data_IF_353555335889
#
_entry.id   IF_353555335889
#
_cell.length_a   1.000
_cell.length_b   1.000
_cell.length_c   1.000
_cell.angle_alpha   90.00
_cell.angle_beta   90.00
_cell.angle_gamma   90.00
#
_symmetry.space_group_name_H-M   'P 1'
#
loop_
_entity.id
_entity.type
_entity.pdbx_description
1 polymer ?
#
# COMPACT_ATOMS: atom_id res chain seq x y z
N UNK A 1 -8.61 -18.51 -24.93
CA UNK A 1 -9.12 -17.22 -25.81
C UNK A 1 -8.67 -16.09 -24.47
N UNK A 2 -7.78 -15.16 -25.31
CA UNK A 2 -7.27 -14.37 -24.54
C UNK A 2 -8.53 -12.97 -24.49
N UNK A 3 -8.71 -12.52 -23.13
CA UNK A 3 -9.17 -11.29 -22.85
C UNK A 3 -8.89 -10.32 -23.36
N UNK A 4 -9.70 -9.30 -23.94
CA UNK A 4 -9.15 -7.96 -25.05
C UNK A 4 -8.76 -7.04 -23.93
N UNK A 5 -7.78 -6.41 -24.07
CA UNK A 5 -6.63 -5.58 -23.07
C UNK A 5 -7.40 -4.42 -22.66
N UNK A 6 -8.09 -3.96 -21.19
CA UNK A 6 -8.92 -2.96 -21.02
C UNK A 6 -8.34 -1.82 -20.58
N UNK A 7 -8.11 -0.68 -21.06
CA UNK A 7 -7.72 0.68 -20.76
C UNK A 7 -8.51 1.49 -19.75
N UNK A 8 -7.79 2.13 -19.14
CA UNK A 8 -9.00 3.04 -17.88
C UNK A 8 -7.91 3.75 -17.46
N UNK A 9 -8.58 4.93 -17.27
CA UNK A 9 -7.80 6.56 -17.01
C UNK A 9 -8.65 7.14 -15.87
N UNK A 10 -7.73 7.85 -15.04
CA UNK A 10 -8.73 8.00 -13.43
C UNK A 10 -7.92 9.17 -13.33
N UNK A 11 -8.84 10.15 -12.38
CA UNK A 11 -8.13 11.36 -11.74
C UNK A 11 -7.82 11.26 -10.59
N UNK A 12 -6.91 12.21 -9.66
CA UNK A 12 -6.84 11.86 -8.60
C UNK A 12 -7.51 12.24 -7.65
N UNK A 13 -8.79 12.93 -8.34
CA UNK A 13 -9.64 12.88 -7.38
C UNK A 13 -10.98 12.13 -7.57
N UNK A 14 -10.90 10.38 -8.04
CA UNK A 14 -11.65 9.71 -8.52
C UNK A 14 -10.91 8.64 -7.40
N UNK A 15 -9.98 8.75 -6.42
CA UNK A 15 -9.32 7.93 -5.68
C UNK A 15 -10.59 8.12 -4.01
N UNK A 16 -10.64 7.53 -3.57
CA UNK A 16 -10.87 7.52 -1.78
C UNK A 16 -9.52 7.94 -1.01
N UNK A 17 -9.65 9.44 -0.19
CA UNK A 17 -8.74 9.41 0.66
C UNK A 17 -9.14 9.41 1.60
N UNK A 18 -8.81 8.73 2.79
CA UNK A 18 -8.92 8.45 4.17
C UNK A 18 -8.38 9.88 5.09
N UNK A 19 -8.55 10.47 5.53
CA UNK A 19 -7.52 11.41 6.51
C UNK A 19 -7.76 11.11 7.90
N UNK A 20 -6.19 10.75 8.65
CA UNK A 20 -6.44 10.16 10.23
C UNK A 20 -5.52 11.07 10.69
N UNK A 21 -6.01 11.36 12.00
CA UNK A 21 -4.47 11.99 12.70
C UNK A 21 -3.02 11.27 12.39
N UNK A 22 -2.23 12.07 11.81
CA UNK A 22 -1.13 12.12 11.36
C UNK A 22 -0.80 11.02 10.14
N UNK A 23 -2.16 10.27 8.90
CA UNK A 23 -1.44 10.01 8.09
C UNK A 23 -2.93 10.41 7.20
N UNK A 24 -2.24 9.93 5.90
CA UNK A 24 -3.45 9.85 4.80
C UNK A 24 -3.24 8.65 3.65
N UNK A 25 -4.15 7.97 4.01
CA UNK A 25 -4.33 6.85 3.01
C UNK A 25 -4.96 6.77 1.58
N UNK A 26 -4.50 6.99 0.60
CA UNK A 26 -5.23 6.95 -0.86
C UNK A 26 -5.10 5.44 -1.79
N UNK A 27 -6.71 5.32 -1.00
CA UNK A 27 -6.41 3.60 -1.83
C UNK A 27 -6.32 3.62 -3.93
N UNK A 28 -5.59 3.05 -4.16
CA UNK A 28 -5.55 2.89 -5.54
C UNK A 28 -6.23 1.77 -5.98
N UNK A 29 -6.66 0.35 -4.96
CA UNK A 29 -6.92 -1.09 -5.39
C UNK A 29 -7.79 -1.39 -4.40
N UNK A 30 -8.80 -1.81 -4.00
CA UNK A 30 -9.41 -1.66 -2.75
C UNK A 30 -10.63 -1.50 -2.94
N UNK A 31 -11.48 -1.43 -2.04
CA UNK A 31 -12.89 -1.01 -1.64
C UNK A 31 -13.28 0.68 -1.95
N UNK A 32 -13.99 1.19 -2.51
CA UNK A 32 -14.17 2.36 -2.93
C UNK A 32 -13.11 3.10 -4.38
N UNK A 33 -12.34 2.08 -4.59
CA UNK A 33 -11.64 2.27 -5.68
C UNK A 33 -11.97 2.34 -7.15
N UNK A 34 -11.50 2.96 -7.76
CA UNK A 34 -12.17 2.94 -9.19
C UNK A 34 -11.88 1.87 -9.89
N UNK A 35 -10.49 1.24 -10.00
CA UNK A 35 -9.68 0.29 -10.50
C UNK A 35 -10.62 -1.11 -10.01
N UNK A 36 -10.36 -1.30 -11.45
CA UNK A 36 -10.92 -3.20 -10.92
C UNK A 36 -10.12 -4.24 -11.89
N UNK A 37 -9.52 -4.74 -11.07
CA UNK A 37 -8.65 -5.84 -11.23
C UNK A 37 -9.12 -7.22 -10.92
N UNK A 38 -8.67 -8.39 -11.49
CA UNK A 38 -9.16 -9.84 -11.62
C UNK A 38 -9.34 -10.37 -10.55
N UNK A 39 -7.19 -9.77 -10.27
CA UNK A 39 -6.51 -10.82 -9.32
C UNK A 39 -7.09 -10.12 -7.80
N UNK A 40 -7.04 -10.41 -6.98
CA UNK A 40 -7.75 -10.24 -5.53
C UNK A 40 -6.50 -9.55 -5.08
N UNK A 41 -6.19 -8.10 -5.00
CA UNK A 41 -5.01 -7.46 -4.51
C UNK A 41 -5.68 -5.94 -3.96
N UNK A 42 -4.47 -5.01 -2.86
CA UNK A 42 -4.63 -4.35 -1.96
C UNK A 42 -3.52 -3.26 -2.87
N UNK A 43 -3.57 -2.40 -2.78
CA UNK A 43 -2.72 -0.95 -3.24
C UNK A 43 -3.04 0.29 -2.74
N UNK A 44 -2.51 0.76 -1.89
CA UNK A 44 -2.73 2.18 -1.35
C UNK A 44 -1.32 2.82 -1.25
N UNK A 45 -1.32 4.57 -1.66
CA UNK A 45 -0.70 5.63 -1.52
C UNK A 45 -0.24 5.82 -0.04
N UNK A 46 0.57 5.93 0.93
CA UNK A 46 0.13 6.07 2.11
C UNK A 46 1.54 7.70 1.94
N UNK A 47 0.64 8.62 2.99
CA UNK A 47 1.57 9.52 3.57
C UNK A 47 1.50 9.48 5.05
N UNK A 48 2.40 9.12 5.76
CA UNK A 48 2.51 9.02 7.19
C UNK A 48 3.47 10.69 7.43
N UNK A 49 3.04 11.46 8.71
CA UNK A 49 3.85 12.07 9.19
C UNK A 49 4.72 11.83 10.31
N UNK A 50 5.55 12.73 10.75
CA UNK A 50 6.71 12.42 11.69
C UNK A 50 5.96 12.23 13.25
N UNK A 51 6.92 11.22 13.32
CA UNK A 51 6.06 10.53 14.22
C UNK A 51 4.91 9.75 15.03
N UNK A 52 4.37 9.79 13.73
CA UNK A 52 3.57 8.48 13.25
C UNK A 52 3.53 7.27 12.80
N UNK A 53 2.55 6.50 13.67
CA UNK A 53 2.61 5.38 12.73
C UNK A 53 1.11 4.82 11.79
N UNK A 54 1.58 4.11 11.07
CA UNK A 54 0.70 3.54 10.45
C UNK A 54 0.58 1.71 10.28
N UNK A 55 -0.47 1.43 10.56
CA UNK A 55 -0.54 -0.11 11.02
C UNK A 55 -1.63 -1.27 9.41
N UNK A 56 -0.79 -2.27 9.26
CA UNK A 56 -1.87 -2.89 8.06
C UNK A 56 -1.54 -4.31 8.60
N UNK A 57 -2.91 -4.98 8.20
CA UNK A 57 -2.86 -6.28 8.07
C UNK A 57 -2.27 -7.25 7.41
N UNK A 58 -1.31 -7.94 6.83
CA UNK A 58 -0.91 -8.84 5.56
C UNK A 58 -1.72 -10.05 6.37
N UNK A 59 -2.14 -10.94 5.57
CA UNK A 59 -3.15 -12.13 5.43
C UNK A 59 -2.04 -13.32 5.34
N UNK A 60 -2.01 -14.02 5.75
CA UNK A 60 -1.29 -15.85 5.08
C UNK A 60 -1.65 -15.76 4.08
N UNK A 61 -0.25 -16.21 3.53
CA UNK A 61 -0.24 -16.49 1.68
C UNK A 61 -0.08 -15.29 1.17
N UNK A 62 -0.27 -14.22 1.57
CA UNK A 62 -0.21 -12.45 0.82
C UNK A 62 1.16 -12.04 0.83
N UNK A 63 1.28 -11.62 -0.26
CA UNK A 63 2.78 -10.83 -0.11
C UNK A 63 2.75 -9.55 -0.48
N UNK A 64 3.24 -8.34 0.31
CA UNK A 64 3.38 -7.07 0.46
C UNK A 64 4.39 -6.59 0.42
N UNK A 65 4.38 -5.52 -1.16
CA UNK A 65 5.38 -4.82 -1.49
C UNK A 65 5.59 -3.18 -1.25
N UNK A 66 6.20 -3.14 -1.00
CA UNK A 66 6.54 -1.71 -0.02
C UNK A 66 7.48 -0.65 -1.15
N UNK A 67 7.28 0.30 -1.31
CA UNK A 67 8.44 1.27 -1.94
C UNK A 67 8.25 2.82 -1.63
N UNK A 68 8.97 3.70 -0.46
CA UNK A 68 9.24 4.54 -0.39
C UNK A 68 9.60 5.53 -1.22
N UNK A 69 8.71 6.20 -1.83
CA UNK A 69 8.50 7.46 -2.60
C UNK A 69 9.87 8.17 -1.94
N UNK A 70 9.46 9.03 -0.93
CA UNK A 70 10.41 10.13 -0.21
C UNK A 70 9.87 9.68 1.07
N UNK A 71 10.90 10.44 2.10
CA UNK A 71 11.60 9.97 3.52
C UNK A 71 12.24 9.08 3.76
N UNK A 72 12.03 8.70 4.91
CA UNK A 72 12.61 7.73 5.76
C UNK A 72 11.57 7.09 6.94
N UNK A 73 11.74 5.78 7.15
CA UNK A 73 11.30 5.35 8.40
C UNK A 73 10.96 3.75 8.71
N UNK A 74 11.01 3.23 9.25
CA UNK A 74 10.86 1.64 9.82
C UNK A 74 9.48 1.24 9.71
N UNK A 75 9.71 0.13 9.44
CA UNK A 75 9.29 -1.08 9.14
C UNK A 75 8.80 -2.24 10.05
N UNK A 76 8.29 -2.37 10.39
CA UNK A 76 8.36 -3.58 11.62
C UNK A 76 7.16 -4.41 11.50
N UNK A 77 7.54 -5.41 11.41
CA UNK A 77 7.06 -6.88 11.40
C UNK A 77 6.09 -7.48 12.62
N UNK A 78 4.90 -7.26 13.24
CA UNK A 78 4.72 -7.16 14.42
C UNK A 78 4.35 -8.80 15.15
N UNK A 79 4.32 -9.62 14.05
CA UNK A 79 4.33 -10.93 14.17
C UNK A 79 5.62 -11.91 14.68
N UNK A 80 6.52 -11.30 14.26
CA UNK A 80 7.95 -11.99 14.53
C UNK A 80 9.06 -10.50 14.66
N UNK A 81 8.96 -9.45 15.15
CA UNK A 81 10.12 -8.45 15.74
C UNK A 81 10.85 -8.10 14.59
N UNK A 82 10.52 -8.55 13.30
CA UNK A 82 11.48 -7.89 12.51
C UNK A 82 11.70 -6.44 11.98
N UNK A 83 12.19 -5.45 11.83
CA UNK A 83 12.41 -4.52 11.94
C UNK A 83 13.47 -3.98 10.55
N UNK A 84 12.98 -3.26 9.37
CA UNK A 84 13.77 -2.81 7.94
C UNK A 84 13.60 -0.87 8.74
N UNK A 85 14.49 -0.52 8.27
CA UNK A 85 14.84 0.47 8.19
C UNK A 85 14.68 0.99 6.77
N UNK A 86 14.07 1.83 6.26
CA UNK A 86 13.58 2.30 4.71
C UNK A 86 13.90 3.34 4.14
N UNK A 87 14.52 4.06 3.83
CA UNK A 87 14.60 5.30 2.89
C UNK A 87 13.93 5.52 1.53
N UNK A 88 14.24 6.58 1.10
CA UNK A 88 14.03 6.85 -0.69
C UNK A 88 14.56 6.14 -0.99
N UNK A 89 13.31 5.40 -2.24
CA UNK A 89 13.61 4.98 -3.12
C UNK A 89 14.19 3.51 -2.93
N UNK A 90 13.82 2.95 -1.62
CA UNK A 90 14.12 1.81 -1.69
C UNK A 90 12.80 1.05 -1.94
N UNK A 91 12.92 -0.45 -2.08
CA UNK A 91 11.96 -1.35 -1.84
C UNK A 91 11.76 -2.57 -1.33
N UNK A 92 11.01 -3.12 -0.61
CA UNK A 92 10.56 -4.45 0.36
C UNK A 92 9.48 -5.20 -0.32
N UNK A 93 10.25 -6.51 -0.16
CA UNK A 93 8.86 -7.29 -0.12
C UNK A 93 8.88 -8.41 1.24
N UNK A 94 7.77 -8.72 1.92
CA UNK A 94 7.15 -9.34 2.95
C UNK A 94 6.55 -10.39 2.46
N UNK A 95 6.90 -11.20 2.60
CA UNK A 95 5.90 -12.76 2.34
C UNK A 95 5.47 -13.44 3.66
N UNK A 96 3.90 -13.58 3.56
CA UNK A 96 3.21 -13.86 5.49
C UNK A 96 3.51 -15.49 5.17
N UNK A 97 3.61 -15.94 5.77
CA UNK A 97 4.01 -17.73 6.01
C UNK A 97 3.21 -18.55 7.20
#
# INVERSE_FOLDING_TARGET
>A
MGREPTYAQYQHEDFPIENMDGHAVKTIIGHGAPVAIEAEAKMCDIQIDEEREYSGNLSFERTLAVMVVSGKGVLLEKNNGEENILGEKQFLIIHAH
#
